data_IF_698912374288
#
_entry.id   IF_698912374288
#
_cell.length_a   1.000
_cell.length_b   1.000
_cell.length_c   1.000
_cell.angle_alpha   90.00
_cell.angle_beta   90.00
_cell.angle_gamma   90.00
#
_symmetry.space_group_name_H-M   'P 1'
#
loop_
_entity.id
_entity.type
_entity.pdbx_description
1 polymer ?
#
# COMPACT_ATOMS: atom_id res chain seq x y z
N UNK A 1 58.33 48.73 48.95
CA UNK A 1 57.95 47.20 48.53
C UNK A 1 57.10 47.52 47.60
N UNK A 2 57.20 46.62 46.35
CA UNK A 2 56.48 47.03 45.31
C UNK A 2 56.31 45.42 44.85
N UNK A 3 54.68 45.18 45.25
CA UNK A 3 54.38 43.72 44.83
C UNK A 3 54.15 43.88 43.30
N UNK A 4 54.76 42.57 42.44
CA UNK A 4 54.44 42.64 41.10
C UNK A 4 52.67 41.57 41.02
N UNK A 5 52.22 42.59 39.90
CA UNK A 5 51.41 41.98 39.24
C UNK A 5 50.81 41.06 38.06
N UNK A 6 50.45 39.82 38.10
CA UNK A 6 50.92 38.34 37.37
C UNK A 6 49.60 38.62 36.61
N UNK A 7 49.96 38.58 35.02
CA UNK A 7 48.77 38.16 34.45
C UNK A 7 48.00 37.13 34.29
N UNK A 8 46.72 37.31 33.94
CA UNK A 8 45.53 36.23 34.35
C UNK A 8 45.62 35.99 32.97
N UNK A 9 45.73 34.74 31.61
CA UNK A 9 45.16 34.46 30.62
C UNK A 9 44.17 33.80 30.47
N UNK A 10 43.62 34.50 29.93
CA UNK A 10 42.04 33.45 29.53
C UNK A 10 41.75 33.08 28.30
N UNK A 11 42.37 32.15 29.06
CA UNK A 11 41.88 30.63 27.62
C UNK A 11 40.56 30.58 26.90
N UNK A 12 40.14 30.94 25.84
CA UNK A 12 38.91 30.71 25.54
C UNK A 12 38.67 29.30 25.00
N UNK A 13 37.61 28.57 25.43
CA UNK A 13 37.74 27.13 25.11
C UNK A 13 36.52 27.69 23.88
N UNK A 14 36.74 26.98 22.63
CA UNK A 14 36.04 27.31 21.32
C UNK A 14 35.47 25.51 21.28
N UNK A 15 34.32 25.50 21.70
CA UNK A 15 33.29 24.20 21.81
C UNK A 15 33.11 24.19 20.30
N UNK A 16 33.11 23.64 19.62
CA UNK A 16 33.16 22.87 18.05
C UNK A 16 31.36 21.94 18.19
N UNK A 17 30.86 21.97 18.45
CA UNK A 17 29.32 21.71 18.15
C UNK A 17 29.33 21.18 16.63
N UNK A 18 29.76 19.47 17.03
CA UNK A 18 29.66 18.77 15.73
C UNK A 18 28.08 18.44 15.66
N UNK A 19 27.58 18.99 14.96
CA UNK A 19 25.94 18.60 14.21
C UNK A 19 26.31 17.69 13.69
N UNK A 20 26.25 16.52 14.41
CA UNK A 20 26.08 14.92 14.21
C UNK A 20 24.48 15.36 13.37
N UNK A 21 24.55 15.67 12.20
CA UNK A 21 23.65 14.85 10.93
C UNK A 21 23.77 13.15 11.06
N UNK A 22 22.63 13.37 11.59
CA UNK A 22 22.27 11.57 11.24
C UNK A 22 22.10 11.42 9.26
N UNK A 23 22.91 11.33 8.76
CA UNK A 23 22.95 10.89 7.20
C UNK A 23 22.25 9.23 7.57
N UNK A 24 21.07 9.54 6.81
CA UNK A 24 20.43 8.73 6.30
C UNK A 24 21.00 7.56 5.36
N UNK A 25 21.11 6.64 5.97
CA UNK A 25 21.61 5.83 5.31
C UNK A 25 21.06 5.35 3.90
N UNK A 26 21.78 6.21 3.04
CA UNK A 26 21.37 5.66 0.98
C UNK A 26 21.18 4.11 1.01
N UNK A 27 20.21 3.57 0.53
CA UNK A 27 19.95 1.75 0.36
C UNK A 27 21.20 1.90 -0.72
N UNK A 28 21.29 0.82 -0.46
CA UNK A 28 22.97 0.12 -1.86
C UNK A 28 21.88 0.44 -3.37
N UNK A 29 21.84 1.08 -4.30
CA UNK A 29 21.35 0.79 -5.26
C UNK A 29 21.86 -0.52 -6.21
N UNK A 30 21.28 -1.24 -7.32
CA UNK A 30 21.24 -2.19 -8.12
C UNK A 30 20.91 -1.60 -9.29
N UNK A 31 22.34 -1.74 -9.81
CA UNK A 31 22.01 -1.19 -11.35
C UNK A 31 21.33 0.10 -11.22
N UNK A 32 20.30 0.14 -12.14
CA UNK A 32 19.90 1.84 -12.25
C UNK A 32 18.33 1.62 -11.42
N UNK A 33 18.34 0.43 -10.38
CA UNK A 33 17.22 0.77 -9.56
C UNK A 33 17.78 1.49 -8.26
N UNK A 34 17.02 2.36 -7.69
CA UNK A 34 17.46 2.73 -6.46
C UNK A 34 16.11 2.34 -5.58
N UNK A 35 16.40 2.66 -4.05
CA UNK A 35 15.32 2.01 -3.33
C UNK A 35 14.89 2.93 -2.04
N UNK A 36 13.90 2.28 -1.65
CA UNK A 36 13.61 3.25 -0.04
C UNK A 36 13.39 2.13 0.94
N UNK A 37 14.50 2.23 2.06
CA UNK A 37 14.97 1.46 2.89
C UNK A 37 14.23 2.00 4.43
N UNK A 38 13.51 0.40 4.65
CA UNK A 38 13.22 0.39 6.23
C UNK A 38 11.66 -0.26 5.94
N UNK A 39 11.04 0.03 4.85
CA UNK A 39 9.91 -0.35 5.54
C UNK A 39 9.72 -2.29 5.04
N UNK A 40 9.11 -2.66 5.89
CA UNK A 40 8.96 -4.34 6.41
C UNK A 40 7.87 -5.33 5.46
N UNK A 41 8.43 -5.81 4.36
CA UNK A 41 7.15 -6.18 3.25
C UNK A 41 6.34 -5.59 2.86
N UNK A 42 6.78 -4.30 2.44
CA UNK A 42 5.71 -2.98 1.81
C UNK A 42 5.15 -3.48 0.67
N UNK A 43 3.78 -3.91 1.30
CA UNK A 43 2.73 -5.04 0.19
C UNK A 43 2.02 -3.63 -0.44
N UNK A 44 1.69 -3.13 0.07
CA UNK A 44 0.93 -2.11 -1.06
C UNK A 44 1.30 -0.17 -0.54
N UNK A 45 0.76 0.61 -1.23
CA UNK A 45 1.42 1.68 -1.33
C UNK A 45 0.38 2.77 -1.89
N UNK A 46 0.24 3.71 -1.34
CA UNK A 46 -0.94 4.69 -1.83
C UNK A 46 -0.46 6.66 -1.83
N UNK A 47 -0.47 7.70 -2.52
CA UNK A 47 -0.19 8.80 -2.09
C UNK A 47 -1.15 9.61 -1.08
N UNK A 48 -0.97 10.49 -0.34
CA UNK A 48 -1.63 11.35 0.00
C UNK A 48 -1.52 12.59 -1.01
N UNK A 49 -2.74 12.71 -1.65
CA UNK A 49 -2.70 13.99 -2.42
C UNK A 49 -2.22 15.18 -1.70
N UNK A 50 -1.31 15.96 -2.92
CA UNK A 50 -1.12 17.14 -2.33
C UNK A 50 -0.18 17.30 -1.26
N UNK A 51 0.37 16.38 -1.16
CA UNK A 51 1.39 16.23 -0.05
C UNK A 51 2.53 15.21 -0.70
N UNK A 52 3.69 15.18 0.28
CA UNK A 52 4.89 14.57 0.39
C UNK A 52 5.04 13.05 0.92
N UNK A 53 4.13 12.81 1.17
CA UNK A 53 3.71 11.32 1.69
C UNK A 53 3.32 10.34 1.01
N UNK A 54 3.54 9.12 0.88
CA UNK A 54 2.82 8.00 0.63
C UNK A 54 3.01 7.00 1.70
N UNK A 55 1.94 6.34 1.74
CA UNK A 55 1.29 5.27 3.00
C UNK A 55 1.90 3.67 2.51
N UNK A 56 2.04 3.29 2.84
CA UNK A 56 2.64 2.03 3.02
C UNK A 56 2.10 1.01 4.04
N UNK A 57 1.58 -0.61 3.37
CA UNK A 57 1.26 -1.26 4.18
C UNK A 57 2.18 -2.28 4.78
N UNK A 58 2.26 -2.69 5.91
CA UNK A 58 3.85 -3.41 6.09
C UNK A 58 3.23 -5.02 6.56
N UNK A 59 3.02 -6.00 5.28
CA UNK A 59 2.27 -7.16 5.43
C UNK A 59 3.27 -8.30 5.94
N UNK A 60 3.65 -8.56 7.74
CA UNK A 60 4.38 -9.02 8.16
C UNK A 60 3.45 -9.32 9.32
N UNK A 61 3.84 -10.23 10.47
CA UNK A 61 3.52 -10.50 11.58
C UNK A 61 2.93 -9.84 12.16
N UNK A 62 3.99 -9.12 12.62
CA UNK A 62 4.07 -7.65 13.48
C UNK A 62 3.71 -6.42 12.43
N UNK A 63 3.12 -6.52 11.56
CA UNK A 63 2.97 -5.35 10.81
C UNK A 63 2.31 -4.22 10.79
N UNK A 64 2.34 -2.91 10.00
CA UNK A 64 2.28 -1.91 10.43
C UNK A 64 1.86 -0.89 9.19
N UNK A 65 1.40 0.02 9.61
CA UNK A 65 1.61 1.23 8.74
C UNK A 65 2.41 2.27 8.72
N UNK A 66 2.98 3.17 8.02
CA UNK A 66 3.71 3.61 7.61
C UNK A 66 4.04 4.96 6.55
N UNK A 67 4.41 6.42 6.95
CA UNK A 67 4.41 6.84 5.80
C UNK A 67 5.88 7.26 4.90
N UNK A 68 6.24 7.36 3.92
CA UNK A 68 7.50 7.67 3.55
C UNK A 68 7.65 9.25 2.95
N UNK A 69 8.44 10.16 3.81
CA UNK A 69 8.22 11.40 3.00
C UNK A 69 9.43 11.03 1.43
N UNK A 70 8.68 11.49 0.46
CA UNK A 70 9.70 11.57 -1.15
C UNK A 70 10.73 12.53 -1.10
N UNK A 71 10.41 12.96 -0.30
CA UNK A 71 11.95 14.66 -0.21
C UNK A 71 13.32 14.17 0.60
N UNK A 72 13.29 13.14 1.33
CA UNK A 72 14.27 12.16 1.90
C UNK A 72 14.03 10.68 2.36
N UNK A 73 13.34 10.46 1.31
CA UNK A 73 12.84 8.49 1.35
C UNK A 73 13.26 8.21 2.94
N UNK A 74 12.64 9.36 4.17
CA UNK A 74 12.28 8.38 5.37
C UNK A 74 11.16 7.91 5.48
N UNK A 75 10.85 6.42 6.52
CA UNK A 75 9.82 5.92 6.54
C UNK A 75 9.75 6.04 7.86
N UNK A 76 8.38 6.38 8.57
CA UNK A 76 8.07 7.12 9.84
C UNK A 76 6.52 5.33 10.28
N UNK A 77 7.04 5.00 10.89
CA UNK A 77 5.69 3.86 11.30
C UNK A 77 4.80 5.02 12.22
N UNK A 78 3.66 4.85 11.71
CA UNK A 78 2.25 5.11 12.10
C UNK A 78 1.02 4.82 12.79
N UNK A 79 1.19 3.16 12.77
CA UNK A 79 0.27 2.76 13.05
C UNK A 79 0.77 1.18 13.27
N UNK A 80 0.23 0.48 14.50
CA UNK A 80 0.25 0.83 15.93
C UNK A 80 1.21 1.68 16.46
N UNK A 81 0.70 2.53 17.26
CA UNK A 81 1.89 3.24 18.83
C UNK A 81 1.48 2.72 19.81
N UNK A 82 2.43 2.75 20.61
CA UNK A 82 2.02 2.84 21.85
C UNK A 82 0.83 4.14 22.51
N UNK A 83 1.07 5.01 21.57
CA UNK A 83 0.18 6.55 21.65
C UNK A 83 -0.97 6.66 20.82
N UNK A 84 -1.13 5.73 19.90
CA UNK A 84 -2.66 5.16 19.50
C UNK A 84 -3.81 5.09 20.04
N UNK A 85 -4.55 6.11 19.90
CA UNK A 85 -5.75 6.07 20.56
C UNK A 85 -7.28 6.44 19.50
N UNK A 86 -8.15 5.58 19.82
CA UNK A 86 -8.99 5.37 18.66
C UNK A 86 -9.87 6.90 18.84
N UNK A 87 -10.85 6.69 17.74
CA UNK A 87 -11.93 7.55 17.78
C UNK A 87 -13.25 6.88 17.13
N UNK A 88 -13.63 6.00 18.04
CA UNK A 88 -14.51 5.08 17.20
C UNK A 88 -16.06 5.35 16.80
N UNK A 89 -16.15 5.55 15.63
CA UNK A 89 -17.43 6.08 15.29
C UNK A 89 -18.57 4.74 15.01
N UNK A 90 -18.99 4.35 16.08
CA UNK A 90 -20.03 3.44 16.50
C UNK A 90 -21.50 3.90 15.98
N UNK A 91 -21.46 4.59 15.56
CA UNK A 91 -22.69 5.27 14.68
C UNK A 91 -22.53 4.39 12.83
N UNK A 92 -21.41 4.60 13.11
CA UNK A 92 -21.32 4.12 11.17
C UNK A 92 -20.35 2.58 11.08
N UNK A 93 -19.62 1.75 12.16
CA UNK A 93 -19.00 0.70 12.57
C UNK A 93 -19.18 0.08 13.74
N UNK A 94 -20.35 0.31 14.74
CA UNK A 94 -20.75 -0.06 15.41
C UNK A 94 -20.74 -1.83 16.08
N UNK A 95 -20.77 -2.05 15.05
CA UNK A 95 -20.20 -3.99 14.64
C UNK A 95 -19.08 -4.38 14.97
N UNK A 96 -18.11 -3.70 15.09
CA UNK A 96 -16.69 -4.06 14.49
C UNK A 96 -15.92 -3.91 16.50
N UNK A 97 -16.48 -3.53 17.33
CA UNK A 97 -16.09 -3.57 18.61
C UNK A 97 -14.54 -2.51 18.81
N UNK A 98 -13.85 -2.89 19.55
CA UNK A 98 -12.50 -2.43 20.25
C UNK A 98 -11.73 -1.99 18.82
N UNK A 99 -10.39 -1.07 18.60
CA UNK A 99 -9.44 -1.09 18.40
C UNK A 99 -8.73 -2.66 19.06
N UNK A 100 -8.06 -3.33 18.15
CA UNK A 100 -7.19 -4.14 18.71
C UNK A 100 -5.95 -4.22 17.26
N UNK A 101 -4.83 -3.39 18.69
CA UNK A 101 -3.34 -2.87 18.06
C UNK A 101 -2.50 -4.56 17.95
N UNK A 102 -2.91 -5.26 18.04
CA UNK A 102 -2.23 -6.81 18.30
C UNK A 102 -2.16 -7.64 17.08
N UNK A 103 -1.25 -8.09 16.63
CA UNK A 103 -1.64 -9.03 15.66
C UNK A 103 -2.59 -7.94 14.49
N UNK A 104 -1.49 -7.10 14.25
CA UNK A 104 -1.61 -6.67 13.07
C UNK A 104 -1.30 -6.93 11.68
N UNK A 105 -2.16 -7.47 10.91
CA UNK A 105 -1.13 -7.58 9.35
C UNK A 105 -2.23 -6.81 8.28
N UNK A 106 -1.50 -5.46 8.06
CA UNK A 106 -1.71 -5.07 7.15
C UNK A 106 -1.84 -5.30 5.77
N UNK A 107 -2.83 -5.31 4.65
CA UNK A 107 -3.03 -5.75 3.24
C UNK A 107 -2.93 -4.78 2.32
N UNK A 108 -3.80 -5.27 1.56
CA UNK A 108 -3.77 -3.65 0.66
C UNK A 108 -4.96 -2.76 1.02
N UNK A 109 -4.36 -1.35 0.54
CA UNK A 109 -4.91 -0.01 1.07
C UNK A 109 -5.22 0.60 -0.10
N UNK A 110 -6.01 1.37 0.47
CA UNK A 110 -6.61 2.61 -0.94
C UNK A 110 -7.40 3.90 0.03
N UNK A 111 -6.91 5.12 -0.20
CA UNK A 111 -7.21 6.41 0.36
C UNK A 111 -8.44 7.02 -0.75
N UNK A 112 -9.78 7.21 0.28
CA UNK A 112 -10.86 8.05 0.15
C UNK A 112 -9.92 9.81 0.26
N UNK A 113 -10.00 10.58 -0.99
CA UNK A 113 -9.95 11.88 -0.84
C UNK A 113 -10.56 12.58 -0.27
N UNK A 114 -10.09 13.37 0.80
CA UNK A 114 -11.25 14.25 1.86
C UNK A 114 -10.68 16.18 1.00
N UNK A 115 -11.21 17.03 2.33
CA UNK A 115 -10.72 18.52 1.88
C UNK A 115 -10.17 18.85 2.88
N UNK A 116 -9.10 19.73 2.72
CA UNK A 116 -8.03 19.81 3.73
C UNK A 116 -7.56 19.47 4.64
N UNK A 117 -6.58 18.16 3.96
CA UNK A 117 -6.38 17.02 3.85
C UNK A 117 -6.40 16.52 4.64
N UNK A 118 -7.81 16.07 5.35
CA UNK A 118 -8.17 14.80 5.77
C UNK A 118 -8.66 14.13 4.73
N UNK A 119 -8.43 12.86 4.90
CA UNK A 119 -8.47 12.40 4.19
C UNK A 119 -9.09 10.52 5.22
N UNK A 120 -9.82 9.60 4.39
CA UNK A 120 -10.08 8.17 5.19
C UNK A 120 -9.02 7.13 4.53
N UNK A 121 -8.37 6.51 4.85
CA UNK A 121 -7.78 5.18 5.04
C UNK A 121 -8.47 3.96 5.19
N UNK A 122 -8.44 3.30 4.00
CA UNK A 122 -8.89 2.03 4.04
C UNK A 122 -7.91 0.78 4.31
N UNK A 123 -8.20 -0.18 5.01
CA UNK A 123 -6.98 -1.08 5.21
C UNK A 123 -7.17 -2.72 5.16
N UNK A 124 -7.14 -3.77 4.30
CA UNK A 124 -7.61 -5.03 4.83
C UNK A 124 -6.86 -5.15 5.76
N UNK A 125 -6.74 -5.79 6.50
CA UNK A 125 -6.18 -6.15 7.88
C UNK A 125 -6.72 -8.17 7.98
N UNK A 126 -5.40 -8.92 8.47
CA UNK A 126 -5.48 -10.24 8.74
C UNK A 126 -4.90 -10.25 10.12
N UNK A 127 -4.91 -11.56 10.85
CA UNK A 127 -4.33 -11.51 12.06
C UNK A 127 -5.47 -12.15 13.15
N UNK A 128 -5.47 -10.99 14.04
CA UNK A 128 -6.28 -11.16 15.20
C UNK A 128 -7.94 -11.38 14.57
N UNK A 129 -8.47 -10.44 13.50
CA UNK A 129 -9.46 -10.66 12.79
C UNK A 129 -9.51 -10.37 11.08
N UNK A 130 -9.88 -10.69 10.42
CA UNK A 130 -10.34 -10.28 9.12
C UNK A 130 -11.35 -9.36 8.93
N UNK A 131 -10.94 -7.90 8.45
CA UNK A 131 -11.52 -6.56 8.39
C UNK A 131 -11.30 -5.89 7.25
N UNK A 132 -11.76 -5.13 7.01
CA UNK A 132 -11.43 -3.66 6.39
C UNK A 132 -11.42 -2.66 7.80
N UNK A 133 -10.13 -1.91 8.34
CA UNK A 133 -10.16 -1.19 9.25
C UNK A 133 -9.85 0.40 8.83
N UNK A 134 -10.55 1.69 9.21
CA UNK A 134 -10.72 2.56 8.66
C UNK A 134 -10.43 3.69 9.94
N UNK A 135 -9.66 4.28 9.31
CA UNK A 135 -8.82 5.64 9.43
C UNK A 135 -9.02 6.96 8.90
N UNK A 136 -8.90 8.06 9.83
CA UNK A 136 -8.98 9.20 9.42
C UNK A 136 -7.63 9.69 9.15
N UNK A 137 -7.03 10.42 8.04
CA UNK A 137 -5.77 10.31 7.72
C UNK A 137 -5.81 12.06 7.87
N UNK A 138 -4.99 12.80 8.59
CA UNK A 138 -4.46 14.20 9.10
C UNK A 138 -3.13 14.12 8.42
N UNK A 139 -3.16 15.22 7.27
CA UNK A 139 -1.62 15.19 6.46
C UNK A 139 -1.52 16.71 6.39
N UNK A 140 -2.04 17.54 7.32
CA UNK A 140 -1.68 18.98 7.07
C UNK A 140 -0.51 19.50 7.23
N UNK A 141 -0.17 20.13 6.19
CA UNK A 141 1.23 20.57 5.75
C UNK A 141 2.50 19.38 5.76
N UNK A 142 3.26 20.08 5.63
CA UNK A 142 4.81 19.30 5.68
C UNK A 142 5.44 17.95 6.65
N UNK A 143 4.26 18.32 7.78
CA UNK A 143 4.79 17.45 8.98
C UNK A 143 4.15 16.09 8.84
N UNK A 144 5.14 14.74 9.45
CA UNK A 144 4.26 13.40 9.07
C UNK A 144 2.93 13.58 9.82
N UNK A 145 2.52 12.84 8.86
CA UNK A 145 0.88 12.34 8.68
C UNK A 145 0.49 11.83 10.42
N UNK A 146 -0.93 12.04 10.55
CA UNK A 146 -1.22 10.96 11.49
C UNK A 146 -2.63 10.19 11.26
N UNK A 147 -2.46 9.13 11.57
CA UNK A 147 -3.93 7.92 11.64
C UNK A 147 -4.53 7.73 12.98
N UNK A 148 -5.54 8.14 12.87
CA UNK A 148 -6.54 8.23 13.98
C UNK A 148 -7.92 6.87 13.28
N UNK A 149 -7.67 5.87 13.88
CA UNK A 149 -8.87 4.75 13.96
C UNK A 149 -9.85 5.14 14.20
N UNK A 150 -10.97 4.91 13.56
CA UNK A 150 -12.39 4.86 13.49
C UNK A 150 -13.40 4.67 13.37
N UNK A 151 -12.75 2.89 13.14
CA UNK A 151 -13.58 1.83 13.36
C UNK A 151 -13.03 0.86 12.31
N UNK A 152 -13.74 -0.47 12.21
CA UNK A 152 -13.90 -1.31 11.27
C UNK A 152 -15.21 -2.28 10.49
N UNK A 153 -15.06 -2.76 9.38
CA UNK A 153 -16.00 -3.51 9.23
C UNK A 153 -15.26 -5.19 8.83
N UNK A 154 -15.97 -5.97 9.88
CA UNK A 154 -15.81 -7.49 10.25
C UNK A 154 -16.19 -8.60 8.62
N UNK A 155 -15.09 -8.92 8.50
CA UNK A 155 -15.44 -10.10 7.02
C UNK A 155 -16.26 -10.78 7.84
N UNK A 156 -17.46 -11.26 6.82
CA UNK A 156 -18.27 -12.78 7.74
C UNK A 156 -16.99 -13.60 7.29
N UNK A 157 -17.53 -14.73 8.15
CA UNK A 157 -16.82 -16.26 8.34
C UNK A 157 -16.62 -16.69 6.53
N UNK A 158 -15.28 -16.88 7.03
CA UNK A 158 -14.56 -17.65 5.05
C UNK A 158 -14.44 -16.67 4.10
N UNK A 159 -14.58 -15.31 4.45
CA UNK A 159 -14.08 -14.19 3.52
C UNK A 159 -12.89 -13.79 4.18
N UNK A 160 -12.47 -14.15 3.06
CA UNK A 160 -10.57 -13.53 3.16
C UNK A 160 -10.72 -12.41 1.93
N UNK A 161 -10.28 -11.13 2.81
CA UNK A 161 -9.36 -10.24 1.94
C UNK A 161 -8.71 -9.74 1.07
N UNK A 162 -8.74 -8.97 0.40
CA UNK A 162 -6.96 -8.57 -0.38
C UNK A 162 -7.02 -7.51 -0.66
N UNK A 163 -7.76 -6.91 -1.95
CA UNK A 163 -7.47 -5.16 -1.93
C UNK A 163 -8.71 -4.54 -1.02
N UNK A 164 -8.71 -3.22 -1.62
CA UNK A 164 -10.02 -2.37 -0.82
C UNK A 164 -9.90 -1.18 -1.91
N UNK A 165 -11.22 -0.96 -2.29
CA UNK A 165 -11.44 0.76 -2.63
C UNK A 165 -12.36 1.21 -2.27
N UNK A 166 -12.79 2.83 -2.04
CA UNK A 166 -13.67 3.43 -1.40
C UNK A 166 -14.73 3.78 -2.76
N UNK A 167 -15.84 3.86 -2.04
CA UNK A 167 -16.77 3.86 -3.06
C UNK A 167 -17.38 5.40 -3.50
N UNK A 168 -17.97 6.00 -4.32
CA UNK A 168 -18.36 7.15 -4.52
C UNK A 168 -19.73 7.41 -4.06
N UNK A 169 -20.33 6.06 -3.69
CA UNK A 169 -22.00 6.43 -2.57
C UNK A 169 -21.59 6.09 -1.33
N UNK A 170 -20.33 6.21 -0.70
CA UNK A 170 -19.97 5.98 0.54
C UNK A 170 -19.57 4.32 0.84
N UNK A 171 -19.22 3.78 1.44
CA UNK A 171 -18.68 2.36 1.97
C UNK A 171 -17.15 2.23 1.56
N UNK A 172 -16.87 1.13 0.66
CA UNK A 172 -15.87 0.18 0.31
C UNK A 172 -16.62 -0.61 -0.53
N UNK A 173 -15.43 -1.35 -1.62
CA UNK A 173 -15.40 -2.71 -1.91
C UNK A 173 -14.70 -3.62 -1.40
N UNK A 174 -14.37 -4.44 -1.62
CA UNK A 174 -13.16 -5.25 -1.49
C UNK A 174 -12.93 -6.90 -2.25
N UNK A 175 -12.09 -6.49 -2.15
CA UNK A 175 -11.37 -8.79 -3.06
C UNK A 175 -11.59 -9.42 -2.23
N UNK A 176 -11.82 -10.74 -2.46
CA UNK A 176 -11.85 -11.79 -1.90
C UNK A 176 -11.75 -13.06 -2.99
N UNK A 177 -9.92 -13.45 -2.31
CA UNK A 177 -9.31 -14.65 -3.08
C UNK A 177 -10.28 -15.86 -2.89
N UNK A 178 -10.43 -15.83 -1.33
CA UNK A 178 -11.14 -17.09 -1.10
C UNK A 178 -12.79 -17.33 -1.79
N UNK A 179 -13.29 -16.65 -2.15
CA UNK A 179 -14.48 -16.83 -2.69
C UNK A 179 -14.45 -16.51 -4.08
N UNK A 180 -13.63 -16.03 -4.47
CA UNK A 180 -13.38 -15.48 -5.90
C UNK A 180 -14.33 -14.43 -6.45
N UNK A 181 -15.10 -13.26 -5.39
CA UNK A 181 -15.56 -12.41 -5.57
C UNK A 181 -15.42 -11.21 -5.11
N UNK A 182 -15.97 -10.45 -5.43
CA UNK A 182 -16.20 -8.83 -5.02
C UNK A 182 -17.24 -8.58 -4.31
N UNK A 183 -16.57 -8.27 -2.87
CA UNK A 183 -17.60 -7.43 -2.02
C UNK A 183 -17.78 -6.14 -1.67
N UNK A 184 -18.94 -4.97 -2.25
CA UNK A 184 -19.48 -4.30 -0.96
C UNK A 184 -19.85 -4.23 0.08
N UNK A 185 -19.64 -3.24 0.78
CA UNK A 185 -19.67 -2.66 2.26
C UNK A 185 -20.61 -1.59 2.31
N UNK A 186 -21.36 -1.18 3.00
CA UNK A 186 -22.13 -0.13 3.35
C UNK A 186 -22.74 -0.57 5.17
N UNK A 187 -22.48 0.93 5.76
CA UNK A 187 -23.02 0.82 7.17
C UNK A 187 -24.43 0.86 7.24
N UNK A 188 -24.99 0.75 6.44
CA UNK A 188 -26.88 0.73 6.67
C UNK A 188 -27.19 -0.86 5.95
N UNK A 189 -26.28 -1.55 5.02
CA UNK A 189 -26.45 -3.22 4.63
C UNK A 189 -25.77 -4.03 4.79
N UNK A 190 -24.45 -3.70 5.12
CA UNK A 190 -23.02 -4.96 5.76
C UNK A 190 -22.93 -5.31 4.76
N UNK A 191 -21.93 -6.83 4.35
CA UNK A 191 -21.46 -7.14 3.03
C UNK A 191 -22.80 -7.61 2.33
N UNK A 192 -22.06 -7.12 0.84
CA UNK A 192 -23.30 -7.86 0.12
C UNK A 192 -21.84 -8.07 -1.25
N UNK A 193 -22.57 -9.08 -2.36
CA UNK A 193 -21.63 -9.39 -2.95
C UNK A 193 -22.22 -8.86 -4.21
N UNK A 194 -21.06 -8.45 -5.13
CA UNK A 194 -21.11 -7.33 -6.30
C UNK A 194 -21.72 -8.67 -7.62
N UNK A 195 -23.04 -8.60 -7.72
CA UNK A 195 -23.53 -9.11 -9.01
C UNK A 195 -22.27 -9.29 -10.39
N UNK A 196 -22.15 -10.58 -10.73
CA UNK A 196 -20.98 -10.88 -11.87
C UNK A 196 -19.54 -10.57 -11.71
N UNK A 197 -19.00 -10.62 -10.55
CA UNK A 197 -18.02 -11.01 -9.99
C UNK A 197 -17.92 -12.25 -9.61
N UNK A 198 -18.46 -13.03 -10.09
CA UNK A 198 -18.62 -14.87 -9.35
C UNK A 198 -16.95 -15.29 -10.33
N UNK A 199 -16.14 -15.91 -10.17
CA UNK A 199 -15.09 -16.55 -10.52
C UNK A 199 -14.23 -16.04 -11.33
N UNK A 200 -14.13 -14.29 -10.86
CA UNK A 200 -12.76 -13.56 -11.47
C UNK A 200 -11.93 -14.08 -10.74
N UNK A 201 -11.62 -14.69 -9.59
CA UNK A 201 -10.12 -15.08 -8.73
C UNK A 201 -9.32 -13.52 -8.49
N UNK A 202 -9.71 -12.54 -7.87
CA UNK A 202 -9.49 -11.42 -7.63
C UNK A 202 -8.76 -11.23 -7.04
N UNK A 203 -7.50 -10.30 -6.89
CA UNK A 203 -6.71 -9.76 -5.79
C UNK A 203 -6.48 -8.37 -5.84
N UNK A 204 -6.12 -7.46 -6.11
CA UNK A 204 -5.98 -5.66 -6.33
C UNK A 204 -7.52 -5.40 -7.19
N UNK A 205 -7.85 -4.20 -6.97
CA UNK A 205 -9.10 -3.79 -6.79
C UNK A 205 -9.18 -2.53 -7.31
N UNK A 206 -9.74 -1.89 -7.92
CA UNK A 206 -9.68 -0.23 -8.85
C UNK A 206 -10.95 0.27 -8.97
N UNK A 207 -11.27 1.35 -9.24
CA UNK A 207 -12.36 1.70 -9.64
C UNK A 207 -12.77 3.39 -10.15
N UNK A 208 -13.30 2.97 -11.47
CA UNK A 208 -13.11 4.29 -12.35
C UNK A 208 -13.97 5.40 -11.31
N UNK A 209 -13.67 6.60 -11.72
CA UNK A 209 -13.80 7.89 -10.99
C UNK A 209 -15.23 7.83 -11.11
N UNK A 210 -15.93 7.34 -12.20
CA UNK A 210 -17.36 7.18 -12.15
C UNK A 210 -18.39 6.71 -11.33
N UNK A 211 -17.61 5.89 -10.75
CA UNK A 211 -18.07 5.17 -9.87
C UNK A 211 -18.72 3.53 -10.14
N UNK A 212 -18.68 3.64 -12.08
CA UNK A 212 -19.22 2.33 -12.51
C UNK A 212 -18.71 1.48 -13.23
N UNK A 213 -17.69 1.45 -12.39
CA UNK A 213 -16.72 0.06 -13.43
C UNK A 213 -15.56 -0.24 -12.11
N UNK A 214 -15.42 -1.74 -12.05
CA UNK A 214 -14.36 -1.97 -10.99
C UNK A 214 -13.50 -2.64 -12.09
N UNK A 215 -12.20 -2.07 -11.63
CA UNK A 215 -10.65 -2.93 -12.78
C UNK A 215 -10.46 -3.65 -11.76
N UNK A 216 -10.31 -4.82 -12.49
CA UNK A 216 -9.95 -6.16 -11.37
C UNK A 216 -8.38 -6.49 -11.46
N UNK A 217 -7.51 -7.09 -10.91
CA UNK A 217 -6.53 -8.05 -10.95
C UNK A 217 -6.79 -9.21 -11.29
N UNK A 218 -7.33 -10.35 -12.04
CA UNK A 218 -7.57 -11.72 -12.64
C UNK A 218 -6.07 -12.42 -11.81
N UNK A 219 -5.56 -12.28 -10.73
CA UNK A 219 -4.47 -13.10 -9.71
C UNK A 219 -3.88 -14.41 -11.57
N UNK A 220 -5.02 -15.31 -11.50
CA UNK A 220 -4.06 -16.27 -12.07
C UNK A 220 -4.96 -16.28 -13.77
N UNK A 221 -5.61 -15.12 -14.15
CA UNK A 221 -5.66 -15.07 -15.60
C UNK A 221 -4.55 -13.78 -16.34
N UNK A 222 -4.09 -13.44 -15.50
CA UNK A 222 -2.67 -12.87 -15.77
C UNK A 222 -2.86 -11.84 -16.64
N UNK A 223 -4.62 -10.88 -15.88
CA UNK A 223 -5.23 -9.73 -16.98
C UNK A 223 -5.97 -8.84 -16.39
N UNK A 224 -6.11 -7.68 -16.69
CA UNK A 224 -7.10 -6.98 -15.82
C UNK A 224 -8.44 -6.74 -16.35
N UNK A 225 -9.21 -7.12 -15.78
CA UNK A 225 -10.62 -7.39 -16.04
C UNK A 225 -11.44 -6.13 -15.60
N UNK A 226 -12.23 -5.77 -16.36
CA UNK A 226 -13.50 -4.83 -15.76
C UNK A 226 -14.41 -5.09 -15.80
N UNK A 227 -15.47 -5.04 -14.75
CA UNK A 227 -16.85 -5.39 -14.32
C UNK A 227 -17.69 -4.18 -13.89
N UNK A 228 -18.88 -4.44 -14.55
CA UNK A 228 -19.57 -3.27 -14.30
C UNK A 228 -20.08 -2.76 -12.96
N UNK A 229 -20.63 -1.77 -12.31
CA UNK A 229 -20.99 -1.51 -11.14
C UNK A 229 -22.42 -1.41 -11.14
N UNK A 230 -23.22 -1.81 -10.40
CA UNK A 230 -24.84 -1.54 -10.47
C UNK A 230 -25.69 -2.01 -12.03
N UNK A 231 -25.02 -3.12 -12.58
CA UNK A 231 -25.69 -3.08 -13.96
C UNK A 231 -26.35 -4.26 -13.98
N UNK A 232 -27.48 -4.78 -14.48
CA UNK A 232 -28.11 -5.96 -14.71
C UNK A 232 -28.59 -6.40 -16.27
N UNK A 233 -27.88 -7.57 -17.01
CA UNK A 233 -27.32 -8.07 -16.26
C UNK A 233 -25.76 -7.01 -16.23
N UNK A 234 -24.44 -7.45 -15.12
CA UNK A 234 -23.43 -7.20 -15.26
C UNK A 234 -22.74 -7.26 -16.21
N UNK A 235 -21.45 -6.35 -16.79
CA UNK A 235 -20.70 -6.49 -18.00
C UNK A 235 -19.31 -7.17 -17.19
N UNK A 236 -18.59 -7.78 -17.78
CA UNK A 236 -17.36 -8.29 -17.63
C UNK A 236 -16.71 -8.54 -18.83
N UNK A 237 -15.54 -7.53 -18.56
CA UNK A 237 -14.53 -7.75 -19.82
C UNK A 237 -13.12 -7.71 -19.48
N UNK A 238 -12.18 -8.76 -20.61
CA UNK A 238 -10.72 -8.43 -20.11
C UNK A 238 -10.05 -7.37 -20.95
N UNK A 239 -9.84 -6.35 -20.10
CA UNK A 239 -9.07 -5.22 -20.74
C UNK A 239 -7.64 -5.74 -21.38
N UNK A 240 -7.03 -5.88 -20.28
CA UNK A 240 -5.56 -6.66 -21.07
C UNK A 240 -5.02 -7.30 -20.48
N UNK A 241 -4.26 -8.71 -20.96
CA UNK A 241 -3.36 -9.46 -20.60
C UNK A 241 -2.05 -8.98 -20.41
N UNK A 242 -1.30 -9.19 -19.21
CA UNK A 242 0.49 -8.26 -19.09
C UNK A 242 1.29 -9.44 -18.73
N UNK A 243 0.58 -11.23 -18.59
CA UNK A 243 1.44 -12.48 -19.00
C UNK A 243 2.52 -12.65 -17.59
N UNK A 244 1.39 -12.18 -16.28
CA UNK A 244 2.05 -12.27 -15.05
C UNK A 244 1.02 -12.04 -13.93
N UNK A 245 1.52 -13.11 -12.48
CA UNK A 245 0.07 -12.57 -11.91
C UNK A 245 0.41 -11.46 -11.29
N UNK A 246 -0.93 -10.81 -11.57
CA UNK A 246 -0.97 -9.55 -11.10
C UNK A 246 -1.86 -9.36 -9.68
N UNK A 247 -0.58 -8.99 -8.39
CA UNK A 247 -1.37 -8.88 -7.06
C UNK A 247 -2.04 -7.13 -6.80
N UNK A 248 -1.61 -6.27 -6.76
CA UNK A 248 -2.45 -5.28 -7.18
C UNK A 248 -2.47 -3.91 -8.44
N UNK A 249 -3.60 -3.39 -8.61
CA UNK A 249 -3.49 -2.17 -9.50
C UNK A 249 -3.72 -1.04 -8.89
N UNK A 250 -3.17 0.23 -9.25
CA UNK A 250 -3.31 1.24 -9.11
C UNK A 250 -3.35 2.25 -10.21
N UNK A 251 -3.90 3.61 -9.95
CA UNK A 251 -4.24 4.32 -11.19
C UNK A 251 -3.21 5.28 -10.91
N UNK A 252 -2.53 5.41 -12.33
CA UNK A 252 -1.36 6.78 -12.38
C UNK A 252 -2.08 7.73 -12.92
N UNK A 253 -1.24 8.63 -12.95
CA UNK A 253 -2.27 10.42 -12.92
C UNK A 253 -2.22 11.03 -14.88
N UNK A 254 -1.99 10.23 -15.46
CA UNK A 254 -2.34 9.60 -16.77
C UNK A 254 -3.66 9.31 -17.11
N UNK A 255 -4.05 8.39 -16.41
CA UNK A 255 -5.36 7.60 -16.60
C UNK A 255 -5.27 6.27 -16.79
N UNK A 256 -4.01 5.77 -17.01
CA UNK A 256 -3.75 3.97 -16.87
C UNK A 256 -3.76 3.47 -16.08
N UNK A 257 -3.60 2.66 -15.83
CA UNK A 257 -3.53 1.31 -14.46
C UNK A 257 -2.15 1.06 -14.56
N UNK A 258 -1.43 0.85 -13.53
CA UNK A 258 -0.01 0.08 -12.74
C UNK A 258 -0.27 -1.39 -12.27
N UNK A 259 -0.22 -1.91 -13.24
CA UNK A 259 -0.75 -3.61 -12.58
C UNK A 259 0.98 -4.36 -12.22
N UNK A 260 0.62 -4.39 -11.38
CA UNK A 260 2.19 -4.99 -10.06
C UNK A 260 2.00 -6.01 -9.72
N UNK A 261 2.89 -7.32 -9.99
CA UNK A 261 2.90 -8.56 -9.91
C UNK A 261 4.10 -8.94 -9.83
N UNK A 262 4.05 -10.64 -10.00
CA UNK A 262 5.36 -11.78 -10.17
C UNK A 262 5.13 -12.47 -11.07
N UNK A 263 5.79 -13.41 -11.73
CA UNK A 263 5.70 -14.47 -12.32
C UNK A 263 6.76 -15.35 -11.36
N UNK A 264 6.43 -16.98 -11.97
CA UNK A 264 7.30 -17.80 -11.34
C UNK A 264 6.86 -19.06 -12.46
N UNK A 265 7.86 -19.78 -12.60
CA UNK A 265 7.67 -21.30 -13.61
C UNK A 265 6.77 -21.95 -13.63
N UNK A 266 5.76 -21.62 -12.24
CA UNK A 266 4.28 -22.53 -11.49
C UNK A 266 4.45 -21.85 -10.93
N UNK A 267 2.83 -21.50 -10.59
CA UNK A 267 2.02 -21.00 -9.15
C UNK A 267 2.29 -21.19 -8.16
N UNK A 268 2.92 -22.85 -8.31
CA UNK A 268 2.94 -23.24 -6.83
C UNK A 268 4.30 -22.57 -6.54
N UNK A 269 4.93 -22.18 -7.17
CA UNK A 269 6.41 -21.47 -6.51
C UNK A 269 6.04 -20.17 -6.29
N UNK A 270 5.33 -19.70 -6.21
CA UNK A 270 4.12 -18.36 -5.58
C UNK A 270 4.53 -18.58 -3.94
N UNK A 271 3.36 -19.56 -3.85
CA UNK A 271 3.85 -20.07 -2.48
C UNK A 271 4.48 -20.58 -1.92
N UNK A 272 5.23 -21.19 -2.46
CA UNK A 272 7.08 -21.78 -2.19
C UNK A 272 8.08 -20.81 -1.27
N UNK A 273 7.56 -19.49 -2.33
CA UNK A 273 8.38 -18.27 -2.11
C UNK A 273 8.36 -17.83 -0.40
N UNK A 274 6.84 -17.59 -0.91
CA UNK A 274 5.79 -17.07 0.55
C UNK A 274 5.74 -17.66 1.74
N UNK A 275 5.94 -19.32 1.60
CA UNK A 275 5.87 -20.15 2.62
C UNK A 275 7.07 -20.60 3.50
N UNK A 276 8.31 -20.80 2.43
CA UNK A 276 9.71 -21.26 2.73
C UNK A 276 10.96 -20.50 2.75
N UNK A 277 10.42 -19.42 1.93
CA UNK A 277 11.64 -18.67 1.12
C UNK A 277 12.07 -18.81 0.25
N UNK A 278 11.26 -19.50 -0.63
CA UNK A 278 11.89 -20.34 -2.22
C UNK A 278 11.61 -19.22 -3.07
N UNK A 279 12.70 -18.52 -3.35
CA UNK A 279 12.38 -17.26 -4.24
C UNK A 279 12.92 -17.09 -5.38
N UNK A 280 14.34 -17.86 -5.76
CA UNK A 280 15.00 -17.73 -6.56
C UNK A 280 14.47 -17.97 -7.96
N UNK A 281 13.17 -18.28 -8.45
CA UNK A 281 12.77 -18.97 -9.72
C UNK A 281 11.55 -17.34 -9.66
N UNK A 282 11.44 -16.24 -9.37
CA UNK A 282 10.63 -15.54 -8.98
C UNK A 282 11.03 -13.90 -9.35
N UNK A 283 10.34 -13.64 -9.78
CA UNK A 283 10.79 -12.16 -10.64
C UNK A 283 8.85 -11.06 -10.27
N UNK A 284 9.52 -10.10 -10.07
CA UNK A 284 8.89 -8.92 -9.57
C UNK A 284 8.39 -8.23 -10.86
N UNK A 285 7.18 -7.99 -11.89
CA UNK A 285 6.80 -7.48 -12.98
C UNK A 285 5.45 -5.86 -12.04
N UNK A 286 6.26 -4.73 -13.23
CA UNK A 286 5.44 -3.95 -13.19
C UNK A 286 4.52 -3.75 -14.96
N UNK A 287 3.54 -3.87 -15.55
CA UNK A 287 3.27 -3.18 -16.65
C UNK A 287 1.87 -2.39 -16.40
N UNK A 288 2.29 -0.91 -17.10
CA UNK A 288 1.46 0.09 -17.45
C UNK A 288 0.51 -0.55 -18.37
N UNK A 289 -1.00 -0.47 -18.25
CA UNK A 289 -2.18 -0.60 -19.03
C UNK A 289 -3.24 0.46 -19.49
N UNK A 290 -2.92 0.81 -20.69
CA UNK A 290 -3.85 1.47 -21.33
C UNK A 290 -5.39 0.76 -21.08
N UNK A 291 -6.37 1.42 -20.14
CA UNK A 291 -7.22 0.92 -20.39
C UNK A 291 -8.44 1.27 -21.23
N UNK A 292 -8.39 2.22 -22.08
CA UNK A 292 -9.42 2.71 -23.54
C UNK A 292 -8.87 1.50 -24.28
N UNK A 293 -7.42 1.32 -25.10
CA UNK A 293 -7.11 0.49 -25.66
C UNK A 293 -7.00 -0.41 -25.06
N UNK A 294 -6.81 -0.72 -24.41
CA UNK A 294 -6.57 -2.55 -23.99
C UNK A 294 -4.83 -2.75 -24.18
N UNK A 295 -4.14 -1.57 -24.23
CA UNK A 295 -2.84 -2.01 -24.78
C UNK A 295 -2.24 -2.24 -23.28
N UNK A 296 -1.21 -3.11 -23.44
CA UNK A 296 -0.41 -2.92 -22.05
C UNK A 296 1.22 -3.18 -22.13
N UNK A 297 1.93 -2.46 -21.41
CA UNK A 297 3.42 -2.31 -21.54
C UNK A 297 4.46 -2.29 -20.48
N UNK A 298 4.94 -3.33 -20.50
CA UNK A 298 5.70 -3.95 -19.62
C UNK A 298 7.25 -2.62 -18.85
N UNK A 299 7.15 -1.95 -17.67
CA UNK A 299 7.53 -0.99 -17.17
C UNK A 299 8.82 -1.55 -16.02
N UNK A 300 8.77 -2.97 -15.55
CA UNK A 300 9.30 -3.00 -14.37
C UNK A 300 9.36 -4.49 -14.85
N UNK A 301 10.82 -5.10 -14.70
CA UNK A 301 11.24 -6.62 -14.05
C UNK A 301 12.57 -6.45 -13.57
N UNK A 302 12.02 -7.37 -12.49
CA UNK A 302 13.35 -7.47 -11.29
C UNK A 302 13.26 -9.29 -10.82
N UNK A 303 14.23 -9.49 -10.98
CA UNK A 303 14.29 -11.04 -10.06
C UNK A 303 14.28 -10.95 -8.71
N UNK A 304 13.89 -11.49 -8.27
CA UNK A 304 12.88 -11.54 -6.65
C UNK A 304 15.31 -12.23 -6.17
N UNK A 305 15.16 -11.23 -5.10
CA UNK A 305 16.58 -11.30 -4.15
C UNK A 305 16.52 -10.23 -2.93
N UNK A 306 17.91 -9.65 -2.13
CA UNK A 306 17.32 -9.31 -0.58
C UNK A 306 16.84 -8.11 -1.02
N UNK A 307 16.53 -7.35 -1.75
CA UNK A 307 16.18 -6.20 -1.81
C UNK A 307 14.80 -5.81 -1.75
N UNK A 308 14.35 -6.49 -3.06
CA UNK A 308 12.98 -6.85 -3.37
C UNK A 308 12.31 -8.29 -3.38
N UNK A 309 10.94 -8.90 -2.97
CA UNK A 309 10.83 -9.88 -3.26
C UNK A 309 9.27 -9.94 -3.38
N UNK A 310 8.89 -10.89 -4.57
CA UNK A 310 7.59 -10.70 -4.74
C UNK A 310 6.89 -9.58 -4.56
N UNK A 311 7.25 -8.94 -5.86
CA UNK A 311 6.23 -7.08 -6.25
C UNK A 311 5.32 -7.37 -6.00
N UNK A 312 4.17 -6.64 -4.98
CA UNK A 312 2.72 -6.92 -5.30
C UNK A 312 2.26 -5.51 -5.18
N UNK A 313 2.63 -4.38 -5.46
CA UNK A 313 2.26 -2.94 -5.32
C UNK A 313 3.19 -2.48 -6.39
N UNK A 314 2.06 -1.31 -6.94
CA UNK A 314 3.35 -0.22 -7.59
C UNK A 314 2.22 0.95 -7.40
N UNK A 315 3.07 1.74 -7.17
CA UNK A 315 2.43 3.43 -7.62
C UNK A 315 3.37 4.56 -8.70
N UNK A 316 2.77 5.49 -9.21
CA UNK A 316 3.65 6.72 -9.81
C UNK A 316 3.72 7.79 -8.61
N UNK A 317 5.27 7.83 -8.32
CA UNK A 317 5.25 9.43 -7.37
C UNK A 317 6.32 10.15 -8.40
N UNK A 318 5.40 11.05 -8.90
CA UNK A 318 6.21 12.19 -9.24
C UNK A 318 6.75 11.51 -11.14
N UNK A 319 7.97 11.61 -11.07
CA UNK A 319 8.53 10.91 -12.03
C UNK A 319 9.11 9.44 -11.86
N UNK A 320 8.59 8.82 -10.90
CA UNK A 320 9.11 7.77 -10.74
C UNK A 320 8.35 6.43 -10.83
N UNK A 321 8.37 5.26 -10.49
CA UNK A 321 7.26 4.42 -10.31
C UNK A 321 7.79 3.37 -9.06
N UNK A 322 7.01 3.61 -7.96
CA UNK A 322 7.59 2.56 -6.88
C UNK A 322 6.88 1.72 -6.76
N UNK A 323 7.71 0.54 -6.64
CA UNK A 323 7.32 -1.20 -6.60
C UNK A 323 7.49 -1.25 -5.07
N UNK A 324 6.39 -2.49 -4.10
CA UNK A 324 6.79 -2.81 -3.17
C UNK A 324 6.64 -4.58 -3.34
N UNK A 325 7.10 -5.11 -2.37
CA UNK A 325 6.48 -6.38 -2.68
C UNK A 325 6.39 -7.25 -0.96
N UNK A 326 6.52 -8.33 -0.85
CA UNK A 326 6.17 -8.98 0.62
C UNK A 326 6.95 -10.33 0.72
N UNK A 327 7.03 -11.34 1.14
CA UNK A 327 7.71 -12.30 1.70
C UNK A 327 9.45 -11.92 2.30
N UNK A 328 9.03 -10.54 3.35
CA UNK A 328 10.01 -10.27 4.21
C UNK A 328 11.45 -9.23 3.38
N UNK A 329 10.93 -8.51 2.23
CA UNK A 329 11.36 -7.71 1.86
C UNK A 329 11.69 -6.57 2.37
N UNK A 330 12.61 -5.73 2.40
CA UNK A 330 12.54 -4.86 3.29
C UNK A 330 12.88 -3.14 2.43
N UNK A 331 12.72 -3.50 1.38
CA UNK A 331 12.77 -1.86 0.35
C UNK A 331 11.89 -1.71 -0.43
N UNK A 332 11.53 -0.60 -0.68
CA UNK A 332 10.99 0.43 -1.86
C UNK A 332 11.54 0.08 -3.56
N UNK A 333 11.33 -0.02 -4.22
CA UNK A 333 11.92 -0.28 -5.45
C UNK A 333 11.89 1.29 -6.09
N UNK A 334 12.58 2.05 -6.85
CA UNK A 334 12.70 2.84 -7.62
C UNK A 334 13.03 3.25 -8.85
N UNK A 335 12.03 3.22 -10.01
CA UNK A 335 12.12 3.12 -11.13
C UNK A 335 11.75 4.47 -12.05
N UNK A 336 12.78 5.15 -13.08
CA UNK A 336 11.93 6.37 -14.10
C UNK A 336 10.71 5.96 -14.25
N UNK A 337 9.73 6.63 -14.46
CA UNK A 337 8.68 6.40 -15.42
C UNK A 337 9.38 6.35 -16.98
N UNK A 338 9.24 5.50 -18.12
CA UNK A 338 9.89 5.55 -19.31
C UNK A 338 9.37 6.16 -20.22
#
# INVERSE_FOLDING_TARGET
MTHPLLPVSFTAAVCLLCLSGTASAQCEVDGDIEFVCGPISPEDLIEIPDTPWVLVSSMADDGYLSATDTRNLQSTRLFPLPTSQPRHDAATYGACGNMTPTQFRPHGINLRSGTNNHHTLYVVRHGARESVEVFDVDADGEATPTLTWVGCAVAPDGLGLNAVVPLPDGGFAATSPSTGDIWEWHSDGGWTRVPGSEAIGPNGLEIAADGRWYYVAGYAAQSVIRLSRGQTPARKETVANVGFFIDNVHWAPDGDLLAAGHSAPERSGVGACIRDGACANVASHVAKVDVETGTSTEVFTYPSNEHLILGTGAIQVGDEIWVGGVAGGTRIARVPVP
#
